data_IF_355602111426
#
_entry.id   IF_355602111426
#
_cell.length_a   1.000
_cell.length_b   1.000
_cell.length_c   1.000
_cell.angle_alpha   90.00
_cell.angle_beta   90.00
_cell.angle_gamma   90.00
#
_symmetry.space_group_name_H-M   'P 1'
#
loop_
_entity.id
_entity.type
_entity.pdbx_description
1 polymer ?
#
# COMPACT_ATOMS: atom_id res chain seq x y z
N UNK A 1 15.74 -1.29 2.06
CA UNK A 1 14.82 0.31 1.13
C UNK A 1 13.78 0.52 2.21
N UNK A 2 13.97 2.03 2.40
CA UNK A 2 12.67 2.58 2.92
C UNK A 2 11.52 2.31 2.59
N UNK A 3 10.70 1.83 4.04
CA UNK A 3 9.47 1.65 3.75
C UNK A 3 8.41 2.51 4.19
N UNK A 4 7.30 2.43 3.79
CA UNK A 4 6.45 3.73 3.59
C UNK A 4 4.71 3.29 3.73
N UNK A 5 4.18 3.88 4.31
CA UNK A 5 2.73 3.08 4.58
C UNK A 5 1.74 4.38 4.05
N UNK A 6 0.54 4.11 3.43
CA UNK A 6 -0.57 4.59 3.03
C UNK A 6 -1.40 4.35 3.49
N UNK A 7 -2.40 5.64 4.13
CA UNK A 7 -4.22 5.60 4.34
C UNK A 7 -5.08 5.97 3.26
N UNK A 8 -5.68 5.27 2.78
CA UNK A 8 -6.68 5.31 1.33
C UNK A 8 -8.15 5.76 2.01
N UNK A 9 -8.50 6.95 0.93
CA UNK A 9 -10.21 6.74 1.21
C UNK A 9 -10.53 6.51 -0.23
N UNK A 10 -11.30 4.89 -0.23
CA UNK A 10 -11.88 4.91 -1.20
C UNK A 10 -13.00 4.46 -1.26
N UNK A 11 -14.28 5.40 -1.16
CA UNK A 11 -15.69 5.20 -0.61
C UNK A 11 -16.23 4.55 -1.94
N UNK A 12 -16.56 3.34 -1.75
CA UNK A 12 -17.94 2.28 -1.89
C UNK A 12 -16.73 1.12 -3.02
N UNK A 13 -15.89 1.15 -3.08
CA UNK A 13 -15.30 0.14 -3.48
C UNK A 13 -15.44 -1.48 -3.37
N UNK A 14 -15.84 -2.27 -3.80
CA UNK A 14 -16.38 -3.26 -4.27
C UNK A 14 -15.06 -4.40 -3.91
N UNK A 15 -15.71 -5.63 -3.40
CA UNK A 15 -14.47 -6.84 -2.98
C UNK A 15 -13.94 -6.81 -5.10
N UNK A 16 -14.12 -7.11 -6.24
CA UNK A 16 -14.07 -7.46 -6.93
C UNK A 16 -13.01 -6.13 -7.28
N UNK A 17 -13.14 -4.97 -7.30
CA UNK A 17 -12.30 -3.74 -7.60
C UNK A 17 -10.89 -3.99 -7.29
N UNK A 18 -11.63 -4.06 -5.49
CA UNK A 18 -10.35 -4.57 -4.75
C UNK A 18 -8.96 -5.54 -5.54
N UNK A 19 -9.79 -6.58 -5.66
CA UNK A 19 -8.83 -8.22 -6.24
C UNK A 19 -8.39 -7.41 -7.60
N UNK A 20 -9.26 -6.80 -8.09
CA UNK A 20 -8.39 -6.32 -9.66
C UNK A 20 -7.60 -5.28 -9.41
N UNK A 21 -7.43 -4.58 -8.10
CA UNK A 21 -6.25 -3.50 -8.28
C UNK A 21 -5.10 -4.41 -8.02
N UNK A 22 -5.40 -5.30 -6.81
CA UNK A 22 -3.98 -5.76 -6.22
C UNK A 22 -3.91 -7.23 -6.94
N UNK A 23 -4.86 -7.58 -8.78
CA UNK A 23 -4.23 -9.08 -9.15
C UNK A 23 -2.96 -8.47 -10.12
N UNK A 24 -3.12 -7.18 -10.46
CA UNK A 24 -1.98 -6.60 -11.24
C UNK A 24 -0.80 -6.72 -10.44
N UNK A 25 -0.37 -6.57 -8.97
CA UNK A 25 0.79 -6.67 -8.17
C UNK A 25 1.03 -8.50 -7.56
N UNK A 26 0.20 -9.22 -8.51
CA UNK A 26 0.54 -10.97 -8.13
C UNK A 26 1.90 -11.02 -8.65
N UNK A 27 3.01 -9.76 -8.95
CA UNK A 27 4.24 -10.30 -9.08
C UNK A 27 5.42 -9.33 -7.85
N UNK A 28 4.23 -8.85 -6.78
CA UNK A 28 4.89 -7.70 -5.77
C UNK A 28 6.14 -6.89 -6.13
N UNK A 29 6.09 -6.63 -7.35
CA UNK A 29 7.12 -5.87 -7.69
C UNK A 29 6.23 -5.04 -9.02
N UNK A 30 5.64 -3.99 -8.85
CA UNK A 30 4.68 -3.42 -9.97
C UNK A 30 6.22 -2.45 -10.70
N UNK A 31 7.75 -2.54 -10.38
CA UNK A 31 8.78 -1.90 -11.11
C UNK A 31 10.19 -2.39 -10.10
N UNK A 32 11.29 -2.21 -10.62
CA UNK A 32 12.24 -2.99 -10.00
C UNK A 32 13.01 -2.23 -8.82
N UNK A 33 12.23 -0.84 -8.09
CA UNK A 33 12.46 0.07 -7.19
C UNK A 33 11.18 0.02 -6.21
N UNK A 34 9.93 -0.72 -6.40
CA UNK A 34 8.68 -0.41 -5.54
C UNK A 34 8.78 -1.83 -5.85
N UNK A 35 8.15 -2.59 -3.93
CA UNK A 35 7.92 -3.56 -3.21
C UNK A 35 6.57 -3.55 -2.81
N UNK A 36 5.19 -3.73 -3.29
CA UNK A 36 4.32 -3.55 -2.14
C UNK A 36 4.38 -4.58 -1.56
N UNK A 37 3.87 -4.66 0.01
CA UNK A 37 4.29 -5.61 1.13
C UNK A 37 2.72 -5.84 1.53
N UNK A 38 1.77 -5.08 2.06
CA UNK A 38 0.59 -5.33 2.29
C UNK A 38 -0.76 -4.43 2.04
N UNK A 39 -2.00 -5.17 1.85
CA UNK A 39 -2.76 -3.74 1.64
C UNK A 39 -4.27 -4.96 2.38
N UNK A 40 -5.02 -3.95 3.39
CA UNK A 40 -5.76 -4.04 4.64
C UNK A 40 -6.66 -3.04 3.60
N UNK A 41 -7.95 -3.34 3.24
CA UNK A 41 -9.58 -3.06 3.32
C UNK A 41 -10.88 -3.37 4.25
N UNK A 42 -11.38 -1.68 4.31
CA UNK A 42 -12.15 -2.18 4.83
C UNK A 42 -13.20 -1.45 3.91
N UNK A 43 -14.73 -2.48 3.16
CA UNK A 43 -15.08 -2.30 2.30
C UNK A 43 -15.74 -1.22 2.67
N UNK A 44 -16.83 -1.75 4.02
CA UNK A 44 -17.86 -0.88 4.65
C UNK A 44 -17.56 0.53 4.71
N UNK A 45 -16.73 1.07 5.20
CA UNK A 45 -16.01 2.40 5.01
C UNK A 45 -15.47 3.05 4.10
N UNK A 46 -14.99 2.37 3.00
CA UNK A 46 -13.77 2.47 1.64
C UNK A 46 -12.31 2.46 2.17
N UNK A 47 -12.05 2.33 3.59
CA UNK A 47 -10.61 2.46 3.93
C UNK A 47 -9.63 1.66 3.82
N UNK A 48 -8.78 2.05 3.20
CA UNK A 48 -7.32 1.12 3.31
C UNK A 48 -6.10 1.53 3.68
N UNK A 49 -5.55 0.30 3.68
CA UNK A 49 -3.94 0.89 4.50
C UNK A 49 -3.25 -0.31 3.65
N UNK A 50 -2.44 0.24 3.25
CA UNK A 50 -1.03 -0.31 2.55
C UNK A 50 0.38 -0.02 2.56
N UNK A 51 1.46 -1.00 2.74
CA UNK A 51 2.94 -0.71 2.95
C UNK A 51 3.31 -1.21 1.42
N UNK A 52 4.46 -0.68 1.30
CA UNK A 52 5.34 -0.60 0.24
C UNK A 52 7.02 0.27 1.16
N UNK A 53 7.66 -0.99 -0.11
CA UNK A 53 9.52 -1.12 0.22
C UNK A 53 9.55 -0.11 -1.06
N UNK A 54 9.87 1.41 -0.86
CA UNK A 54 10.48 1.84 -2.99
C UNK A 54 11.79 2.66 -1.86
N UNK A 55 12.58 3.25 -3.32
CA UNK A 55 13.39 4.05 -2.86
C UNK A 55 13.18 5.53 -2.26
N UNK A 56 11.98 5.92 -2.83
CA UNK A 56 11.09 7.52 -2.79
C UNK A 56 10.01 7.46 -3.00
N UNK A 57 9.02 7.70 -2.21
CA UNK A 57 7.92 8.09 -1.99
C UNK A 57 6.86 8.06 -2.92
N UNK A 58 7.97 9.17 -4.32
CA UNK A 58 6.97 9.26 -5.71
C UNK A 58 6.54 8.09 -6.41
N UNK A 59 7.53 6.61 -5.80
CA UNK A 59 7.25 5.26 -6.48
C UNK A 59 6.25 4.87 -5.69
N UNK A 60 5.87 5.00 -4.67
CA UNK A 60 4.58 4.54 -4.32
C UNK A 60 3.52 5.09 -4.62
N UNK A 61 3.57 6.39 -4.99
CA UNK A 61 2.03 7.70 -5.14
C UNK A 61 1.94 7.08 -6.83
N UNK A 62 3.22 6.94 -7.38
CA UNK A 62 2.94 6.51 -8.55
C UNK A 62 2.22 4.92 -8.84
N UNK A 63 2.32 4.10 -8.13
CA UNK A 63 1.81 2.90 -8.09
C UNK A 63 -0.05 3.28 -7.22
N UNK A 64 0.10 3.55 -6.41
CA UNK A 64 -1.73 4.13 -5.89
C UNK A 64 -2.21 4.70 -6.79
N UNK A 65 -1.81 5.61 -7.36
CA UNK A 65 -2.59 6.20 -8.92
C UNK A 65 -2.57 5.41 -9.90
N UNK A 66 -1.95 4.22 -10.27
CA UNK A 66 -2.56 2.98 -11.12
C UNK A 66 -3.66 2.36 -10.74
N UNK A 67 -3.27 2.18 -9.65
CA UNK A 67 -4.49 1.23 -8.61
C UNK A 67 -6.27 2.00 -8.83
N UNK A 68 -6.10 3.48 -9.11
CA UNK A 68 -6.83 4.47 -9.00
C UNK A 68 -7.45 4.81 -7.31
N UNK A 69 -6.36 4.83 -6.67
CA UNK A 69 -6.81 4.77 -5.03
C UNK A 69 -6.67 6.45 -4.68
N UNK A 70 -7.64 7.04 -4.24
CA UNK A 70 -7.57 8.47 -3.50
C UNK A 70 -6.61 8.14 -1.75
N UNK A 71 -5.33 8.98 -1.67
CA UNK A 71 -4.94 8.61 -0.09
C UNK A 71 -5.37 10.27 0.43
N UNK A 72 -5.46 9.92 1.93
CA UNK A 72 -5.11 10.93 2.67
C UNK A 72 -4.39 11.47 3.22
N UNK A 73 -2.76 10.21 3.31
CA UNK A 73 -1.32 10.49 3.77
C UNK A 73 -0.57 9.53 3.25
N UNK A 74 0.80 9.80 2.81
CA UNK A 74 1.47 8.70 2.97
C UNK A 74 2.92 9.07 4.00
N UNK A 75 2.97 8.31 4.70
CA UNK A 75 4.23 8.16 5.87
C UNK A 75 5.30 7.41 5.68
N UNK A 76 6.87 7.76 6.27
CA UNK A 76 7.97 7.11 6.34
C UNK A 76 7.47 5.59 7.57
N UNK A 77 7.82 5.03 7.41
CA UNK A 77 7.55 3.77 8.57
C UNK A 77 9.21 3.36 9.35
N UNK A 78 8.93 3.75 10.63
CA UNK A 78 10.49 3.65 11.17
C UNK A 78 10.82 2.31 11.89
N UNK A 79 9.58 1.83 12.24
CA UNK A 79 9.20 0.67 13.10
C UNK A 79 8.36 0.13 12.82
N UNK A 80 8.39 -1.74 13.04
CA UNK A 80 7.72 -2.22 12.72
C UNK A 80 7.39 -3.39 13.49
N UNK A 81 6.27 -3.80 14.01
CA UNK A 81 5.82 -4.97 14.79
C UNK A 81 5.55 -6.15 14.29
N UNK A 82 5.42 -7.64 14.18
CA UNK A 82 4.82 -8.57 13.48
C UNK A 82 5.60 -9.62 14.20
N UNK A 83 4.24 -10.67 14.92
CA UNK A 83 4.05 -11.55 15.64
C UNK A 83 5.05 -11.07 17.03
N UNK A 84 5.08 -10.32 17.82
CA UNK A 84 5.72 -10.04 19.29
C UNK A 84 7.11 -9.73 18.80
N UNK A 85 7.88 -9.42 17.67
CA UNK A 85 8.89 -9.01 17.37
C UNK A 85 8.73 -7.61 16.37
N UNK A 86 10.20 -6.75 16.83
CA UNK A 86 9.73 -5.29 16.74
C UNK A 86 11.08 -5.18 15.94
N UNK A 87 11.55 -4.57 15.19
CA UNK A 87 12.36 -3.86 14.07
C UNK A 87 12.08 -2.79 13.82
N UNK A 88 14.07 -1.78 14.05
CA UNK A 88 14.11 -0.84 13.36
C UNK A 88 14.27 -1.18 11.94
N UNK A 89 13.81 0.33 10.57
CA UNK A 89 13.49 -0.02 9.59
C UNK A 89 14.96 1.47 8.87
#
# INVERSE_FOLDING_TARGET
>A
MPRFMAIHSVPGITQEQFQDAVAHVSKWRPDRRTTILKVYCNLEEGKLVSECECQEQAHFEEWIAQAGWGYDAIYRVDMVQQVGRVWKL
#
